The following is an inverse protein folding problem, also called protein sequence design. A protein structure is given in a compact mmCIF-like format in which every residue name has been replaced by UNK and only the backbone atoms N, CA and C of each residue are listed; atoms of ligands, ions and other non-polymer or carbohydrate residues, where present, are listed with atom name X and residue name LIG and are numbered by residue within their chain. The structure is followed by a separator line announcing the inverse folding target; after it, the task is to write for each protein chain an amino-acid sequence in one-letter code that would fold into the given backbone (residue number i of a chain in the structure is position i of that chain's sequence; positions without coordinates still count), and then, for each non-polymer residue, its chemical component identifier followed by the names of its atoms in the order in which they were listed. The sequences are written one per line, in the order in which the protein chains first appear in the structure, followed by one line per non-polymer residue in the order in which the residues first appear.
data_IF_661734195518
#
_entry.id   IF_661734195518
#
_cell.length_a   1.000
_cell.length_b   1.000
_cell.length_c   1.000
_cell.angle_alpha   90.00
_cell.angle_beta   90.00
_cell.angle_gamma   90.00
#
_symmetry.space_group_name_H-M   'P 1'
#
loop_
_entity.id
_entity.type
_entity.pdbx_description
1 polymer ?
#
# COMPACT_ATOMS: atom_id res chain seq x y z
N UNK A 1 -44.06 51.59 19.12
CA UNK A 1 -42.75 51.49 19.22
C UNK A 1 -42.09 50.87 19.13
N UNK A 2 -41.76 50.32 17.71
CA UNK A 2 -41.01 49.49 16.71
C UNK A 2 -39.73 49.75 16.79
N UNK A 3 -39.09 48.76 17.81
CA UNK A 3 -37.46 48.77 17.45
C UNK A 3 -37.22 47.60 16.78
N UNK A 4 -36.29 48.20 15.64
CA UNK A 4 -35.55 47.62 14.14
C UNK A 4 -34.20 46.90 14.51
N UNK A 5 -33.73 46.04 14.83
CA UNK A 5 -32.19 45.15 14.82
C UNK A 5 -31.86 45.51 14.28
N UNK A 6 -31.01 46.06 13.21
CA UNK A 6 -30.31 45.62 12.36
C UNK A 6 -29.03 45.55 12.23
N UNK A 7 -28.59 43.95 12.22
CA UNK A 7 -27.47 43.35 12.45
C UNK A 7 -26.69 43.32 11.53
N UNK A 8 -25.88 43.98 11.18
CA UNK A 8 -24.60 44.24 10.01
C UNK A 8 -23.82 42.75 10.51
N UNK A 9 -23.60 41.59 9.68
CA UNK A 9 -22.28 40.98 10.24
C UNK A 9 -21.13 41.11 9.19
N UNK A 10 -20.34 41.28 9.60
CA UNK A 10 -18.93 41.55 8.84
C UNK A 10 -18.43 40.01 9.00
N UNK A 11 -17.98 39.33 7.85
CA UNK A 11 -17.61 38.65 7.29
C UNK A 11 -15.81 38.96 7.64
N UNK A 12 -15.37 38.14 8.69
CA UNK A 12 -13.89 38.44 8.77
C UNK A 12 -12.93 37.72 7.62
N UNK A 13 -12.83 37.81 6.29
CA UNK A 13 -12.25 37.52 5.35
C UNK A 13 -10.66 37.31 5.61
N UNK A 14 -10.48 36.04 6.72
CA UNK A 14 -9.12 35.80 6.93
C UNK A 14 -8.20 35.26 5.44
N UNK A 15 -7.18 36.59 5.52
CA UNK A 15 -6.26 36.44 4.41
C UNK A 15 -6.06 35.07 4.17
N UNK A 16 -5.79 34.27 2.49
CA UNK A 16 -5.21 33.01 2.59
C UNK A 16 -3.58 33.12 2.64
N UNK A 17 -2.98 32.92 3.26
CA UNK A 17 -1.55 32.52 3.65
C UNK A 17 -0.85 32.39 2.68
N UNK A 18 -0.17 33.09 1.41
CA UNK A 18 0.66 32.45 0.41
C UNK A 18 1.74 31.88 0.38
N UNK A 19 1.57 30.60 0.57
CA UNK A 19 2.51 29.22 -0.03
C UNK A 19 3.47 29.19 -0.49
N UNK A 20 3.66 29.92 -1.23
CA UNK A 20 5.00 30.47 -2.10
C UNK A 20 6.19 30.89 -1.77
N UNK A 21 6.24 31.08 -0.39
CA UNK A 21 7.54 31.57 -0.20
C UNK A 21 8.02 30.41 0.71
N UNK A 22 9.06 30.29 -0.12
CA UNK A 22 10.14 28.99 0.61
C UNK A 22 10.99 29.33 1.97
N UNK A 23 10.11 28.67 2.54
CA UNK A 23 10.57 28.44 4.24
C UNK A 23 12.26 27.79 4.09
N UNK A 24 12.92 28.29 4.82
CA UNK A 24 14.93 27.86 3.97
C UNK A 24 15.38 26.93 5.19
N UNK A 25 14.57 26.03 5.43
CA UNK A 25 14.75 25.27 6.73
C UNK A 25 13.51 24.38 7.07
N UNK A 26 13.26 23.28 6.71
CA UNK A 26 12.06 22.52 7.29
C UNK A 26 12.60 21.53 8.61
N UNK A 27 12.15 21.63 9.80
CA UNK A 27 11.94 21.94 11.23
C UNK A 27 11.95 19.88 11.30
N UNK A 28 11.32 19.19 10.48
CA UNK A 28 10.95 17.68 10.48
C UNK A 28 12.57 17.06 10.77
N UNK A 29 12.73 15.97 11.76
CA UNK A 29 13.82 15.40 11.10
C UNK A 29 14.24 14.63 10.26
N UNK A 30 13.14 14.12 9.46
CA UNK A 30 12.55 13.54 8.05
C UNK A 30 12.35 14.50 7.48
N UNK A 31 12.82 15.24 6.41
CA UNK A 31 12.03 16.87 5.63
C UNK A 31 10.97 16.05 4.58
N UNK A 32 10.63 16.96 4.33
CA UNK A 32 9.43 16.40 3.12
C UNK A 32 9.60 17.43 1.88
N UNK A 33 10.38 16.68 0.44
CA UNK A 33 10.63 17.50 -0.23
C UNK A 33 9.42 17.00 -1.61
N UNK A 34 9.42 18.08 -2.18
CA UNK A 34 8.29 18.16 -3.27
C UNK A 34 8.93 17.53 -4.53
N UNK A 35 8.52 16.59 -5.25
CA UNK A 35 8.73 16.25 -6.33
C UNK A 35 8.91 16.88 -7.41
N UNK A 36 10.58 17.19 -8.12
CA UNK A 36 11.01 17.55 -9.36
C UNK A 36 10.77 17.19 -10.61
N UNK A 37 9.87 16.09 -10.97
CA UNK A 37 9.90 15.44 -12.04
C UNK A 37 8.16 14.78 -11.96
N UNK A 38 8.00 14.33 -13.24
CA UNK A 38 6.80 13.05 -13.14
C UNK A 38 6.43 12.51 -12.11
N UNK A 39 5.12 11.51 -12.06
CA UNK A 39 5.26 10.49 -11.31
C UNK A 39 5.96 9.31 -11.51
N UNK A 40 6.37 8.83 -12.74
CA UNK A 40 6.54 7.72 -13.26
C UNK A 40 8.06 7.56 -13.77
N UNK A 41 8.64 8.68 -13.89
CA UNK A 41 9.94 8.36 -14.05
C UNK A 41 11.01 8.86 -12.81
N UNK A 42 10.00 9.97 -11.79
CA UNK A 42 10.62 10.45 -10.41
C UNK A 42 9.32 9.78 -9.79
N UNK A 43 9.49 8.62 -9.27
CA UNK A 43 8.65 7.94 -7.91
C UNK A 43 9.86 8.63 -6.64
N UNK A 44 8.53 9.09 -5.74
CA UNK A 44 9.23 9.04 -4.37
C UNK A 44 9.15 7.84 -3.91
N UNK A 45 10.99 7.41 -3.39
CA UNK A 45 11.39 6.13 -2.72
C UNK A 45 11.09 6.10 -1.48
N UNK A 46 10.32 7.40 -0.46
CA UNK A 46 10.15 7.36 0.96
C UNK A 46 9.29 6.57 1.31
N UNK A 47 8.91 5.53 2.54
CA UNK A 47 8.59 5.21 3.03
C UNK A 47 7.61 5.80 3.78
N UNK A 48 8.01 6.78 4.52
CA UNK A 48 7.64 7.89 5.57
C UNK A 48 7.37 9.03 4.87
N UNK A 49 7.39 9.37 3.35
CA UNK A 49 6.44 10.24 2.99
C UNK A 49 5.07 10.27 2.84
N UNK A 50 4.47 11.17 2.80
CA UNK A 50 2.73 11.21 2.50
C UNK A 50 2.56 11.08 1.01
N UNK A 51 1.63 10.34 1.29
CA UNK A 51 1.00 9.67 -0.13
C UNK A 51 0.65 10.82 -0.90
N UNK A 52 0.12 11.10 -2.19
CA UNK A 52 -0.45 12.49 -2.84
C UNK A 52 -1.80 12.13 -2.78
N UNK A 53 -2.71 13.43 -2.36
CA UNK A 53 -3.84 13.63 -2.04
C UNK A 53 -4.67 12.85 -3.19
N UNK A 54 -6.18 12.47 -2.63
CA UNK A 54 -6.82 11.61 -3.55
C UNK A 54 -7.30 12.51 -4.72
N UNK A 55 -7.50 14.03 -4.42
CA UNK A 55 -7.91 14.89 -5.60
C UNK A 55 -6.91 14.96 -6.52
N UNK A 56 -5.08 14.55 -6.97
CA UNK A 56 -4.63 14.79 -7.84
C UNK A 56 -4.53 13.28 -8.53
N UNK A 57 -5.01 13.39 -9.72
CA UNK A 57 -5.14 12.32 -10.86
C UNK A 57 -4.06 12.32 -12.26
N UNK A 58 -3.45 11.51 -12.27
CA UNK A 58 -2.42 11.28 -12.98
C UNK A 58 -3.42 10.34 -14.19
N UNK A 59 -3.54 10.79 -15.89
CA UNK A 59 -3.23 10.16 -16.97
C UNK A 59 -2.04 10.21 -18.01
N UNK A 60 -1.61 9.05 -18.72
CA UNK A 60 -0.83 8.90 -19.60
C UNK A 60 -2.17 8.92 -20.92
N UNK A 61 -1.60 9.73 -22.16
CA UNK A 61 -2.20 10.27 -23.13
C UNK A 61 -1.35 10.12 -24.24
N UNK A 62 -1.86 9.17 -25.38
CA UNK A 62 -0.87 8.80 -26.93
C UNK A 62 -1.73 10.34 -27.67
N UNK A 63 -0.31 10.98 -28.59
CA UNK A 63 -0.57 12.06 -29.46
C UNK A 63 0.00 11.38 -30.55
N UNK A 64 -1.10 10.72 -31.71
CA UNK A 64 -0.66 10.48 -32.88
C UNK A 64 0.23 10.78 -33.69
N UNK A 65 -0.22 12.25 -33.58
CA UNK A 65 0.67 13.58 -34.70
C UNK A 65 2.34 13.49 -34.32
N UNK A 66 2.60 13.71 -32.84
CA UNK A 66 3.96 13.37 -32.36
C UNK A 66 4.92 12.10 -32.28
N UNK A 67 4.02 11.26 -31.63
CA UNK A 67 3.95 9.77 -31.85
C UNK A 67 4.68 9.89 -30.16
N UNK A 68 4.20 10.61 -29.60
CA UNK A 68 4.81 10.80 -28.17
C UNK A 68 3.56 10.61 -26.87
N UNK A 69 3.94 9.80 -25.68
CA UNK A 69 2.83 9.88 -24.87
C UNK A 69 3.25 11.27 -23.60
N UNK A 70 2.09 11.41 -23.58
CA UNK A 70 2.14 12.87 -22.24
C UNK A 70 1.74 12.23 -21.06
N UNK A 71 2.43 12.77 -19.75
CA UNK A 71 1.99 11.90 -18.45
C UNK A 71 1.45 13.64 -17.88
N UNK A 72 -0.02 13.33 -17.81
CA UNK A 72 -0.80 14.81 -17.06
C UNK A 72 -1.13 14.20 -16.00
N UNK A 73 -0.66 15.39 -15.02
CA UNK A 73 -1.54 15.39 -13.81
C UNK A 73 -2.43 16.70 -13.43
N UNK A 74 -3.40 16.30 -13.53
CA UNK A 74 -4.63 17.41 -13.00
C UNK A 74 -5.22 17.31 -11.16
N UNK A 75 -5.81 18.46 -10.64
CA UNK A 75 -6.33 18.57 -10.03
C UNK A 75 -7.88 19.34 -10.37
N UNK A 76 -8.77 17.93 -10.09
CA UNK A 76 -10.15 18.19 -10.57
C UNK A 76 -9.62 18.81 -11.93
N UNK A 77 -10.03 19.82 -12.30
CA UNK A 77 -9.98 20.15 -14.15
C UNK A 77 -8.69 21.20 -14.34
N UNK A 78 -8.00 21.43 -13.40
CA UNK A 78 -6.84 22.35 -13.50
C UNK A 78 -5.96 21.48 -13.95
N UNK A 79 -4.63 21.29 -14.98
CA UNK A 79 -3.55 21.11 -14.73
C UNK A 79 -2.50 21.23 -13.05
N UNK A 80 -2.17 20.41 -12.29
CA UNK A 80 -1.19 21.04 -11.25
C UNK A 80 0.69 21.09 -11.62
N UNK A 81 0.60 20.38 -12.90
CA UNK A 81 2.44 20.32 -13.69
C UNK A 81 2.19 20.31 -14.84
N UNK A 82 3.27 20.73 -15.28
CA UNK A 82 3.63 21.09 -16.93
C UNK A 82 3.58 19.32 -17.20
N UNK A 83 2.76 18.89 -18.42
CA UNK A 83 2.79 17.69 -18.88
C UNK A 83 4.40 17.15 -19.22
N UNK A 84 4.59 16.21 -18.87
CA UNK A 84 6.18 15.72 -19.34
C UNK A 84 5.83 14.42 -20.84
N UNK A 85 6.32 14.84 -21.96
CA UNK A 85 6.21 13.92 -23.22
C UNK A 85 7.48 13.01 -22.98
N UNK A 86 7.39 11.86 -23.41
CA UNK A 86 7.99 10.05 -23.74
C UNK A 86 7.72 9.90 -25.00
N UNK A 87 9.04 9.37 -25.78
CA UNK A 87 8.87 8.74 -26.81
C UNK A 87 7.82 7.24 -26.76
N UNK A 88 7.75 6.19 -27.48
CA UNK A 88 6.90 4.74 -27.28
C UNK A 88 8.21 4.17 -26.69
N UNK A 89 9.59 4.16 -27.04
CA UNK A 89 10.79 3.56 -26.63
C UNK A 89 10.75 3.53 -25.31
N UNK A 90 10.84 5.23 -24.68
CA UNK A 90 10.75 5.47 -23.12
C UNK A 90 10.02 4.69 -22.22
N UNK A 91 8.56 4.66 -22.52
CA UNK A 91 7.38 4.42 -22.49
C UNK A 91 7.11 2.68 -22.33
N UNK A 92 7.81 1.81 -23.33
CA UNK A 92 7.77 0.59 -23.21
C UNK A 92 9.00 0.40 -21.78
N UNK A 93 9.89 1.20 -22.12
CA UNK A 93 10.94 0.85 -20.92
C UNK A 93 10.50 1.08 -19.79
N UNK A 94 9.83 2.02 -19.75
CA UNK A 94 9.31 2.29 -18.28
C UNK A 94 8.63 0.98 -17.16
N UNK A 95 7.42 0.57 -18.59
CA UNK A 95 6.01 -0.21 -18.23
C UNK A 95 6.99 -1.80 -17.95
N UNK A 96 7.90 -1.63 -18.42
CA UNK A 96 9.16 -2.86 -18.35
C UNK A 96 9.49 -3.52 -17.23
N UNK A 97 9.85 -2.42 -16.67
CA UNK A 97 10.77 -2.03 -15.52
C UNK A 97 9.63 -1.93 -14.41
N UNK A 98 8.46 -1.35 -14.44
CA UNK A 98 6.99 -1.50 -13.73
C UNK A 98 7.05 -3.08 -13.50
N UNK A 99 6.65 -3.96 -14.59
CA UNK A 99 6.45 -5.17 -14.73
C UNK A 99 7.34 -6.14 -13.86
N UNK A 100 8.63 -5.95 -14.03
CA UNK A 100 9.50 -6.73 -13.43
C UNK A 100 9.31 -6.47 -12.21
N UNK A 101 9.29 -4.85 -11.49
CA UNK A 101 9.09 -5.21 -10.14
C UNK A 101 7.80 -5.71 -9.23
N UNK A 102 6.86 -5.32 -10.17
CA UNK A 102 5.43 -6.11 -9.64
C UNK A 102 5.97 -7.70 -9.60
N UNK A 103 6.06 -8.26 -10.60
CA UNK A 103 6.34 -9.29 -10.96
C UNK A 103 7.60 -10.23 -9.63
N UNK A 104 8.34 -9.34 -9.10
CA UNK A 104 9.10 -10.01 -8.12
C UNK A 104 8.95 -9.67 -6.43
N UNK A 105 8.13 -8.62 -6.55
CA UNK A 105 7.36 -8.37 -5.20
C UNK A 105 6.22 -9.48 -5.09
N UNK A 106 5.60 -9.71 -6.45
CA UNK A 106 4.18 -10.91 -6.10
C UNK A 106 4.72 -12.23 -5.58
N UNK A 107 6.01 -12.28 -6.11
CA UNK A 107 7.09 -13.65 -5.92
C UNK A 107 7.49 -13.79 -5.15
N UNK A 108 7.94 -12.85 -4.43
CA UNK A 108 8.44 -12.68 -2.80
C UNK A 108 7.41 -12.86 -1.64
N UNK A 109 6.02 -12.42 -1.85
CA UNK A 109 4.84 -12.34 -1.02
C UNK A 109 4.44 -13.98 -1.08
N UNK A 110 4.53 -14.31 -2.47
CA UNK A 110 4.01 -16.01 -2.17
C UNK A 110 5.08 -16.73 -1.47
N UNK A 111 6.36 -16.08 -1.94
CA UNK A 111 7.32 -17.22 -0.61
C UNK A 111 7.54 -17.23 0.71
N UNK A 112 7.15 -15.67 0.91
CA UNK A 112 6.87 -14.74 2.29
C UNK A 112 5.59 -16.02 2.67
N UNK A 113 4.84 -16.38 2.08
CA UNK A 113 3.60 -17.13 2.67
C UNK A 113 3.72 -17.98 2.55
N UNK A 114 4.33 -18.67 1.82
CA UNK A 114 5.02 -20.41 1.96
C UNK A 114 5.64 -20.60 3.37
N UNK A 115 6.63 -19.83 3.11
CA UNK A 115 7.59 -19.94 4.56
C UNK A 115 7.24 -19.66 5.83
N UNK A 116 6.07 -18.89 6.10
CA UNK A 116 5.28 -18.28 7.45
C UNK A 116 4.63 -20.20 8.10
N UNK A 117 5.98 -20.14 8.86
CA UNK A 117 5.44 -20.93 9.78
C UNK A 117 4.48 -20.41 10.52
N UNK A 118 2.99 -21.04 10.24
CA UNK A 118 2.15 -21.15 11.45
C UNK A 118 2.83 -21.06 12.92
N UNK A 119 2.99 -20.05 13.82
CA UNK A 119 2.93 -20.03 14.85
C UNK A 119 1.73 -21.22 15.56
N UNK A 120 1.67 -22.51 15.27
CA UNK A 120 0.90 -23.63 15.97
C UNK A 120 1.11 -23.45 17.17
N UNK A 121 0.49 -23.37 18.35
CA UNK A 121 0.66 -23.38 19.69
C UNK A 121 0.75 -24.84 19.62
N UNK A 122 1.76 -24.66 20.62
CA UNK A 122 2.10 -26.51 21.30
C UNK A 122 0.94 -26.92 21.79
N UNK A 123 0.80 -28.00 21.35
CA UNK A 123 -0.80 -28.89 21.92
C UNK A 123 0.07 -29.83 23.35
N UNK A 124 0.07 -28.73 24.16
CA UNK A 124 0.49 -29.30 25.90
C UNK A 124 -1.26 -29.79 26.11
N UNK A 125 -1.10 -30.99 25.64
CA UNK A 125 -1.70 -31.81 26.69
C UNK A 125 -2.07 -31.91 27.82
N UNK A 126 -2.40 -31.06 28.83
CA UNK A 126 -2.14 -31.33 30.35
C UNK A 126 -2.55 -32.55 30.74
N UNK A 127 -1.42 -32.67 31.70
CA UNK A 127 -1.62 -34.58 32.32
C UNK A 127 -2.84 -34.65 33.00
N UNK A 128 -3.41 -33.63 33.76
CA UNK A 128 -4.77 -33.77 33.90
C UNK A 128 -6.31 -34.19 32.91
N UNK A 129 -5.88 -33.64 31.70
CA UNK A 129 -6.90 -34.33 30.32
C UNK A 129 -6.90 -35.76 29.92
N UNK A 130 -5.10 -35.67 29.78
CA UNK A 130 -4.77 -37.11 29.22
C UNK A 130 -5.24 -37.66 30.70
N UNK A 131 -4.60 -38.16 31.81
CA UNK A 131 -5.26 -38.88 32.97
C UNK A 131 -6.02 -39.17 32.96
N UNK A 132 -7.63 -38.04 32.86
CA UNK A 132 -8.52 -38.31 33.13
C UNK A 132 -9.38 -39.20 31.78
N UNK A 133 -8.74 -39.27 30.79
CA UNK A 133 -9.16 -39.99 29.50
C UNK A 133 -8.67 -41.52 29.69
N UNK A 134 -7.28 -41.47 30.07
CA UNK A 134 -6.59 -42.64 29.51
C UNK A 134 -6.27 -43.30 30.85
N UNK A 135 -6.52 -42.75 32.21
CA UNK A 135 -6.17 -43.25 33.82
C UNK A 135 -4.95 -43.50 33.64
N UNK A 136 -4.43 -43.28 35.26
CA UNK A 136 -3.22 -43.10 35.63
C UNK A 136 -2.61 -44.66 35.39
N UNK A 137 -2.02 -45.55 34.44
CA UNK A 137 -1.46 -46.72 34.21
C UNK A 137 -0.72 -46.70 32.84
N UNK A 138 0.33 -47.93 32.99
CA UNK A 138 1.20 -48.71 32.15
C UNK A 138 -0.20 -49.56 31.06
N UNK A 139 -0.43 -48.87 30.15
CA UNK A 139 -1.10 -49.79 29.21
C UNK A 139 -0.51 -51.07 28.67
N UNK A 140 -0.55 -52.11 29.55
CA UNK A 140 -0.19 -53.23 28.84
C UNK A 140 -1.09 -54.11 28.22
N UNK A 141 -0.84 -53.86 26.69
CA UNK A 141 -1.71 -54.52 25.58
C UNK A 141 -1.14 -56.02 25.32
N UNK A 142 -1.70 -56.99 26.18
CA UNK A 142 -1.46 -58.46 25.02
C UNK A 142 -2.27 -58.68 24.16
N UNK A 143 -1.91 -58.89 22.83
CA UNK A 143 -3.21 -59.31 21.78
C UNK A 143 -2.86 -60.96 21.98
N UNK A 144 -4.34 -61.19 22.16
CA UNK A 144 -4.29 -62.77 21.82
C UNK A 144 -5.48 -62.84 20.57
N UNK A 145 -5.16 -63.29 19.92
CA UNK A 145 -6.38 -63.83 18.37
C UNK A 145 -5.14 -63.82 17.37
N UNK A 146 -5.10 -64.83 16.54
CA UNK A 146 -4.60 -64.90 15.01
C UNK A 146 -5.71 -64.06 14.28
N UNK A 147 -5.13 -63.47 13.23
CA UNK A 147 -5.37 -62.45 11.84
C UNK A 147 -5.17 -63.11 11.03
N UNK A 148 -5.98 -63.84 10.26
CA UNK A 148 -5.93 -64.49 9.00
C UNK A 148 -7.04 -63.22 8.19
N UNK A 149 -5.78 -62.68 7.56
CA UNK A 149 -6.27 -61.73 5.93
C UNK A 149 -6.15 -62.60 4.70
N UNK A 150 -7.25 -62.89 4.30
CA UNK A 150 -7.42 -63.64 3.09
C UNK A 150 -7.67 -62.48 2.01
N UNK A 151 -6.52 -61.70 0.89
CA UNK A 151 -6.59 -60.81 0.22
C UNK A 151 -7.16 -61.79 -1.33
N UNK A 152 -8.33 -61.59 -2.01
CA UNK A 152 -9.01 -62.03 -2.75
C UNK A 152 -8.87 -61.26 -3.89
#
# INVERSE_FOLDING_TARGET
MLIALCSTARANYAPQQDTTVKKTADTLKYPIHDRRGDRYSAPRKRSFDLNDPVNITDSVVYDPKTKQYYIIEKVGNFYYRKPTSMTFEEFLHLQSLKAENDYFQKRSNVLSGLNKKLLRPQMSVTDNLFNRMFGNGKIEIRPQGEVNLIAG
#
